data_IF_422478923295
#
_entry.id   IF_422478923295
#
_cell.length_a   1.000
_cell.length_b   1.000
_cell.length_c   1.000
_cell.angle_alpha   90.00
_cell.angle_beta   90.00
_cell.angle_gamma   90.00
#
_symmetry.space_group_name_H-M   'P 1'
#
loop_
_entity.id
_entity.type
_entity.pdbx_description
1 polymer ?
#
# COMPACT_ATOMS: atom_id res chain seq x y z
N UNK A 1 -21.21 20.07 2.60
CA UNK A 1 -20.29 20.34 2.14
C UNK A 1 -19.33 18.83 1.93
N UNK A 2 -19.04 18.74 0.76
CA UNK A 2 -17.93 17.18 0.41
C UNK A 2 -16.95 17.07 1.13
N UNK A 3 -16.50 16.11 1.61
CA UNK A 3 -15.43 15.76 2.58
C UNK A 3 -13.64 16.12 1.75
N UNK A 4 -13.88 15.96 0.48
CA UNK A 4 -12.88 16.05 -0.68
C UNK A 4 -13.14 18.28 -0.93
N UNK A 5 -13.58 18.75 -0.21
CA UNK A 5 -13.45 19.93 -0.48
C UNK A 5 -12.19 20.85 0.08
N UNK A 6 -11.63 21.44 -0.95
CA UNK A 6 -10.20 22.14 -0.39
C UNK A 6 -10.51 23.26 0.54
N UNK A 7 -11.45 23.83 0.36
CA UNK A 7 -11.41 25.07 1.65
C UNK A 7 -11.88 24.36 3.17
N UNK A 8 -13.00 23.32 3.00
CA UNK A 8 -12.62 22.49 4.78
C UNK A 8 -11.60 22.90 5.46
N UNK A 9 -11.83 22.86 6.49
CA UNK A 9 -10.87 23.35 7.91
C UNK A 9 -11.82 22.73 9.19
N UNK A 10 -10.42 22.00 9.67
CA UNK A 10 -10.69 21.59 11.30
C UNK A 10 -10.65 22.71 12.29
N UNK A 11 -10.98 21.81 13.42
CA UNK A 11 -10.66 22.77 14.70
C UNK A 11 -9.96 21.63 15.45
N UNK A 12 -9.02 21.13 14.82
CA UNK A 12 -7.63 20.46 15.04
C UNK A 12 -6.76 21.38 14.01
N UNK A 13 -5.74 21.58 14.68
CA UNK A 13 -4.42 22.69 14.09
C UNK A 13 -4.21 21.49 13.06
N UNK A 14 -3.98 21.61 11.99
CA UNK A 14 -3.19 20.47 10.99
C UNK A 14 -2.11 21.15 9.64
N UNK A 15 -0.98 21.38 10.17
CA UNK A 15 0.16 21.61 9.26
C UNK A 15 -0.39 21.32 7.70
N UNK A 16 0.02 22.15 6.67
CA UNK A 16 -0.27 22.09 5.51
C UNK A 16 0.48 20.97 4.88
N UNK A 17 1.59 20.53 5.37
CA UNK A 17 2.27 19.43 5.20
C UNK A 17 2.55 18.45 5.74
N UNK A 18 0.79 18.39 6.42
CA UNK A 18 0.68 16.85 7.02
C UNK A 18 -0.18 15.97 6.38
N UNK A 19 0.00 14.83 6.19
CA UNK A 19 -0.48 13.67 5.77
C UNK A 19 -1.97 13.61 5.38
N UNK A 20 -2.26 13.91 7.14
CA UNK A 20 -3.70 14.03 7.34
C UNK A 20 -4.54 15.39 7.58
N UNK A 21 -5.19 15.90 6.10
CA UNK A 21 -5.68 17.26 6.52
C UNK A 21 -7.23 16.37 6.71
N UNK A 22 -8.19 17.31 6.96
CA UNK A 22 -9.42 16.75 7.05
C UNK A 22 -10.30 16.39 5.46
N UNK A 23 -9.43 16.25 4.60
CA UNK A 23 -9.80 16.07 3.19
C UNK A 23 -8.91 14.63 2.99
N UNK A 24 -8.35 14.59 4.29
CA UNK A 24 -7.91 12.72 3.43
C UNK A 24 -8.60 11.76 4.64
N UNK A 25 -8.41 12.15 5.82
CA UNK A 25 -9.26 11.31 7.39
C UNK A 25 -9.43 9.35 6.90
N UNK A 26 -7.86 8.96 6.65
CA UNK A 26 -8.03 7.58 6.46
C UNK A 26 -8.18 6.71 7.80
N UNK A 27 -8.67 5.94 7.71
CA UNK A 27 -8.75 4.48 9.02
C UNK A 27 -8.00 4.07 8.85
N UNK A 28 -7.69 3.06 10.41
CA UNK A 28 -6.58 2.63 10.61
C UNK A 28 -6.67 1.65 12.17
N UNK A 29 -5.97 0.80 12.88
CA UNK A 29 -6.39 0.09 14.20
C UNK A 29 -5.21 0.70 14.67
N UNK A 30 -5.72 1.06 16.31
CA UNK A 30 -4.71 1.61 17.58
C UNK A 30 -4.97 0.62 18.45
N UNK A 31 -4.33 0.93 19.62
CA UNK A 31 -4.32 0.87 20.70
C UNK A 31 -3.20 2.13 21.95
N UNK A 32 -3.89 2.50 22.73
CA UNK A 32 -3.84 2.95 23.89
C UNK A 32 -3.17 1.88 25.14
N UNK A 33 -2.06 2.06 25.39
CA UNK A 33 -1.18 0.99 26.26
C UNK A 33 -1.67 -0.57 26.52
N UNK A 34 -2.90 -1.00 27.46
CA UNK A 34 -3.21 -2.23 27.52
C UNK A 34 -4.73 -2.05 26.89
N UNK A 35 -5.17 -1.35 26.34
CA UNK A 35 -6.69 -1.56 25.52
C UNK A 35 -7.26 -2.60 24.38
N UNK A 36 -7.99 -2.79 24.16
CA UNK A 36 -8.19 -3.72 22.72
C UNK A 36 -8.14 -2.90 21.55
N UNK A 37 -7.59 -3.37 20.92
CA UNK A 37 -7.62 -2.58 19.41
C UNK A 37 -8.47 -2.44 18.68
N UNK A 38 -8.69 -1.11 18.35
CA UNK A 38 -9.50 -0.26 17.80
C UNK A 38 -9.59 0.64 16.56
N UNK A 39 -10.94 0.67 16.04
CA UNK A 39 -10.67 1.48 14.41
C UNK A 39 -10.50 2.85 14.98
N UNK A 40 -9.80 3.82 14.66
CA UNK A 40 -9.38 5.52 14.17
C UNK A 40 -9.36 5.96 13.07
N UNK A 41 -9.66 7.08 12.67
CA UNK A 41 -9.34 8.38 11.94
C UNK A 41 -8.18 9.23 11.96
N UNK A 42 -7.07 9.13 11.45
CA UNK A 42 -6.13 10.53 11.23
C UNK A 42 -6.31 11.55 11.46
N UNK A 43 -5.94 12.44 11.63
CA UNK A 43 -6.28 14.35 11.70
C UNK A 43 -5.45 14.73 12.04
N UNK A 44 -4.15 15.43 11.42
CA UNK A 44 -3.24 16.10 11.84
C UNK A 44 -2.09 15.06 12.74
N UNK A 45 -1.67 15.51 14.06
CA UNK A 45 -0.65 14.53 15.31
C UNK A 45 -1.82 13.41 15.52
N UNK A 46 -3.00 13.58 15.60
CA UNK A 46 -4.62 12.94 16.07
C UNK A 46 -4.71 11.87 15.41
N UNK A 47 -5.26 10.77 16.37
CA UNK A 47 -6.00 9.77 15.96
C UNK A 47 -7.73 10.52 16.76
N UNK A 48 -8.57 10.49 15.74
CA UNK A 48 -9.99 10.19 16.38
C UNK A 48 -10.58 8.80 16.54
N UNK A 49 -10.73 8.49 17.86
CA UNK A 49 -11.48 6.93 18.30
C UNK A 49 -12.63 7.02 17.63
N UNK A 50 -13.52 5.95 16.65
CA UNK A 50 -14.40 5.79 16.39
C UNK A 50 -15.48 5.32 17.13
N UNK A 51 -15.19 4.38 18.59
CA UNK A 51 -15.55 3.89 19.27
C UNK A 51 -16.29 4.70 20.11
N UNK A 52 -14.84 5.63 20.30
CA UNK A 52 -15.22 6.41 21.38
C UNK A 52 -16.65 7.60 21.10
N UNK A 53 -16.56 8.33 19.88
CA UNK A 53 -17.64 9.27 19.61
C UNK A 53 -18.85 7.77 19.02
N UNK A 54 -18.55 6.94 18.72
CA UNK A 54 -19.81 5.83 18.27
C UNK A 54 -20.74 5.91 19.81
N UNK A 55 -19.88 5.44 20.80
CA UNK A 55 -20.47 5.07 21.80
C UNK A 55 -21.67 6.27 22.73
N UNK A 56 -21.06 7.69 21.65
CA UNK A 56 -21.88 8.93 22.38
C UNK A 56 -22.50 8.85 21.34
N UNK A 57 -23.47 8.34 20.68
CA UNK A 57 -23.71 8.55 19.54
C UNK A 57 -23.38 9.43 18.52
N UNK A 58 -22.64 9.90 18.19
CA UNK A 58 -22.21 11.11 17.09
C UNK A 58 -22.23 10.23 15.67
N UNK A 59 -21.99 8.88 15.88
CA UNK A 59 -21.93 8.08 14.60
C UNK A 59 -23.22 7.35 14.79
N UNK A 60 -23.86 7.20 13.86
CA UNK A 60 -25.28 6.22 13.77
C UNK A 60 -24.97 5.35 12.96
N UNK A 61 -24.85 3.94 13.16
CA UNK A 61 -24.95 2.60 12.21
C UNK A 61 -25.63 1.45 12.21
N UNK A 62 -26.81 1.83 12.88
CA UNK A 62 -27.93 1.20 13.31
C UNK A 62 -27.58 0.03 13.93
N UNK A 63 -28.27 -1.24 13.77
CA UNK A 63 -27.96 -2.75 13.91
C UNK A 63 -26.41 -2.83 14.06
N UNK A 64 -25.78 -1.98 13.37
CA UNK A 64 -24.47 -2.56 13.89
C UNK A 64 -23.56 -1.73 14.83
N UNK A 65 -23.59 -1.57 15.92
CA UNK A 65 -23.09 -0.77 16.85
C UNK A 65 -21.87 -1.67 17.42
N UNK A 66 -21.06 -0.62 17.77
CA UNK A 66 -19.68 -1.47 18.10
C UNK A 66 -18.67 -1.99 17.04
N UNK A 67 -19.07 -1.54 15.96
CA UNK A 67 -18.00 -1.98 14.84
C UNK A 67 -16.85 -1.54 14.82
N UNK A 68 -16.66 -0.38 15.53
CA UNK A 68 -15.35 0.44 15.66
C UNK A 68 -14.70 0.08 16.84
N UNK A 69 -15.21 -0.94 17.38
CA UNK A 69 -14.64 -1.44 18.97
C UNK A 69 -13.91 -2.75 18.02
N UNK A 70 -13.95 -2.91 16.92
CA UNK A 70 -13.55 -4.47 16.27
C UNK A 70 -11.31 -4.06 16.04
N UNK A 71 -10.95 -5.31 16.53
CA UNK A 71 -9.43 -5.18 15.93
C UNK A 71 -8.94 -4.96 14.15
N UNK A 72 -9.99 -4.78 13.55
CA UNK A 72 -9.36 -4.56 12.18
C UNK A 72 -11.22 -3.79 11.52
N UNK A 73 -10.94 -3.15 10.47
CA UNK A 73 -11.64 -1.94 9.77
C UNK A 73 -12.79 -3.25 8.81
N UNK A 74 -12.23 -4.17 8.95
CA UNK A 74 -13.28 -5.83 7.75
C UNK A 74 -14.83 -6.10 8.12
N UNK A 75 -15.16 -5.52 9.52
CA UNK A 75 -16.19 -5.80 9.73
C UNK A 75 -16.93 -3.99 9.18
N UNK A 76 -16.37 -2.99 9.28
CA UNK A 76 -16.85 -1.69 9.19
C UNK A 76 -16.66 -1.53 7.22
N UNK A 77 -15.77 -2.11 6.52
CA UNK A 77 -15.93 -2.54 5.06
C UNK A 77 -16.88 -3.40 4.45
N UNK A 78 -17.27 -4.30 5.12
CA UNK A 78 -18.26 -5.17 4.48
C UNK A 78 -19.17 -4.37 4.42
N UNK A 79 -19.71 -3.43 5.21
CA UNK A 79 -20.82 -2.76 5.34
C UNK A 79 -21.52 -1.97 3.35
N UNK A 80 -20.21 -1.56 3.22
CA UNK A 80 -20.29 -1.49 1.73
C UNK A 80 -20.45 0.44 1.64
N UNK A 81 -19.65 0.89 0.30
CA UNK A 81 -19.73 2.11 0.14
C UNK A 81 -20.75 3.49 0.22
N UNK A 82 -22.07 3.08 0.57
CA UNK A 82 -23.01 3.88 0.96
C UNK A 82 -22.61 4.15 2.80
N UNK A 83 -22.12 3.42 3.21
CA UNK A 83 -21.94 3.47 4.26
C UNK A 83 -20.39 3.87 4.77
N UNK A 84 -19.91 3.45 3.77
CA UNK A 84 -18.69 4.23 3.93
C UNK A 84 -18.44 5.70 3.95
N UNK A 85 -19.07 6.63 3.07
CA UNK A 85 -19.24 7.86 2.36
C UNK A 85 -19.90 8.59 3.24
N UNK A 86 -20.99 7.89 3.84
CA UNK A 86 -22.24 8.83 5.08
C UNK A 86 -21.28 9.17 6.19
N UNK A 87 -20.60 7.68 6.46
CA UNK A 87 -19.63 7.90 7.69
C UNK A 87 -18.58 8.96 7.78
N UNK A 88 -17.61 8.93 6.35
CA UNK A 88 -16.96 9.95 6.20
C UNK A 88 -17.17 11.01 6.18
N UNK A 89 -18.77 11.51 5.58
CA UNK A 89 -19.21 12.50 6.19
C UNK A 89 -19.59 13.44 7.27
N UNK A 90 -19.53 12.35 7.76
CA UNK A 90 -20.13 12.65 8.99
C UNK A 90 -18.95 13.06 10.11
N UNK A 91 -17.52 12.10 9.90
CA UNK A 91 -16.52 11.98 10.63
C UNK A 91 -16.07 13.85 10.27
N UNK A 92 -15.72 14.39 9.30
CA UNK A 92 -15.31 15.30 8.41
C UNK A 92 -16.55 16.50 8.98
N UNK A 93 -17.92 16.55 8.76
CA UNK A 93 -18.88 17.17 9.27
C UNK A 93 -18.34 17.33 11.16
N UNK A 94 -18.01 16.38 12.03
CA UNK A 94 -17.58 16.37 13.37
C UNK A 94 -16.53 17.23 13.56
N UNK A 95 -15.17 16.79 12.60
CA UNK A 95 -13.96 17.73 13.09
C UNK A 95 -13.71 19.11 12.39
N UNK A 96 -14.95 20.04 11.40
CA UNK A 96 -15.08 21.26 10.77
C UNK A 96 -15.05 21.79 12.58
N UNK A 97 -14.33 23.02 12.13
CA UNK A 97 -13.98 24.31 12.76
C UNK A 97 -14.85 25.17 13.04
N UNK A 98 -16.05 24.63 12.32
CA UNK A 98 -17.77 25.36 12.77
C UNK A 98 -18.87 24.83 13.24
N UNK A 99 -18.06 23.30 13.50
CA UNK A 99 -19.50 22.34 14.31
C UNK A 99 -19.20 22.48 15.78
N UNK A 100 -19.85 22.50 16.57
CA UNK A 100 -20.02 22.71 17.98
C UNK A 100 -19.66 20.93 18.95
N UNK A 101 -20.23 19.56 17.87
CA UNK A 101 -21.35 18.77 18.49
C UNK A 101 -19.42 18.06 19.35
N UNK A 102 -18.57 18.09 18.70
CA UNK A 102 -17.30 17.21 19.15
C UNK A 102 -16.27 18.27 19.67
N UNK A 103 -16.12 19.39 19.03
CA UNK A 103 -15.08 20.93 19.30
C UNK A 103 -15.51 21.15 20.62
N UNK A 104 -16.57 21.68 21.07
CA UNK A 104 -17.14 22.53 21.98
C UNK A 104 -17.14 21.13 23.28
N UNK A 105 -16.90 20.07 23.20
CA UNK A 105 -17.23 18.87 24.12
C UNK A 105 -15.96 18.19 24.61
N UNK A 106 -15.35 19.10 25.69
CA UNK A 106 -14.27 18.69 26.37
C UNK A 106 -13.71 17.68 26.66
N UNK A 107 -14.64 17.26 27.24
CA UNK A 107 -14.83 16.07 28.19
C UNK A 107 -14.95 14.59 26.91
N UNK A 108 -15.84 14.97 25.88
CA UNK A 108 -15.25 14.12 24.55
C UNK A 108 -14.13 13.83 24.25
N UNK A 109 -13.68 14.90 24.29
CA UNK A 109 -12.13 15.84 22.82
C UNK A 109 -11.03 14.95 23.43
N UNK A 110 -11.19 15.01 24.99
CA UNK A 110 -10.02 14.44 25.44
C UNK A 110 -9.71 13.00 25.82
N UNK A 111 -10.70 12.30 25.58
CA UNK A 111 -10.81 10.67 25.45
C UNK A 111 -11.02 10.23 24.05
N UNK A 112 -11.38 11.07 22.97
CA UNK A 112 -11.71 10.73 21.63
C UNK A 112 -10.72 11.61 20.48
N UNK A 113 -9.77 12.67 21.15
CA UNK A 113 -9.04 12.92 20.20
C UNK A 113 -7.73 12.85 20.80
N UNK A 114 -6.77 11.62 20.33
CA UNK A 114 -5.81 11.08 20.72
C UNK A 114 -4.10 11.18 20.21
N UNK A 115 -3.60 12.08 20.91
CA UNK A 115 -1.47 11.89 20.22
C UNK A 115 -1.59 10.79 19.45
N UNK A 116 -1.18 10.91 17.92
CA UNK A 116 -0.71 9.95 17.21
C UNK A 116 0.46 8.75 18.00
N UNK A 117 1.40 9.51 18.39
CA UNK A 117 2.67 9.60 18.93
C UNK A 117 2.41 8.30 20.46
N UNK A 118 1.26 8.67 21.20
CA UNK A 118 1.39 7.69 22.26
C UNK A 118 0.52 6.55 22.01
N UNK A 119 0.14 6.25 20.51
CA UNK A 119 -0.32 4.98 19.96
C UNK A 119 0.41 3.95 19.45
N UNK A 120 0.24 2.71 20.14
CA UNK A 120 0.46 1.19 19.02
C UNK A 120 -0.32 1.68 17.95
N UNK A 121 0.35 1.23 16.56
CA UNK A 121 -0.23 1.31 15.73
C UNK A 121 -0.55 -0.35 15.34
N UNK A 122 -1.54 -0.37 14.96
CA UNK A 122 -1.88 -2.29 14.10
C UNK A 122 -2.16 -2.49 12.77
N UNK A 123 -2.19 -3.74 12.38
CA UNK A 123 -2.43 -4.35 10.92
C UNK A 123 -3.74 -3.83 10.61
N UNK A 124 -4.03 -2.94 9.81
CA UNK A 124 -5.67 -1.81 10.05
C UNK A 124 -6.42 -3.13 9.16
N UNK A 125 -6.47 -3.85 8.63
CA UNK A 125 -7.15 -5.74 8.09
C UNK A 125 -6.78 -6.71 8.65
N UNK A 126 -7.26 -7.58 8.55
CA UNK A 126 -7.34 -8.88 8.69
C UNK A 126 -7.35 -9.47 7.17
N UNK A 127 -5.73 -9.98 6.80
CA UNK A 127 -5.85 -10.28 5.13
C UNK A 127 -6.44 -11.29 4.89
N UNK A 128 -7.57 -11.74 4.09
CA UNK A 128 -7.89 -12.76 3.75
C UNK A 128 -7.76 -13.62 2.61
N UNK A 129 -7.33 -13.13 1.50
CA UNK A 129 -6.22 -13.47 0.55
C UNK A 129 -5.11 -12.06 0.45
N UNK A 130 -4.11 -12.41 -0.39
CA UNK A 130 -2.88 -11.42 -0.87
C UNK A 130 -2.60 -11.97 -2.21
N UNK A 131 -2.92 -10.97 -3.58
CA UNK A 131 -2.21 -11.33 -4.38
C UNK A 131 -1.55 -10.07 -4.96
N UNK A 132 -0.64 -10.64 -5.82
CA UNK A 132 0.37 -10.05 -6.30
C UNK A 132 0.63 -9.45 -7.84
N UNK A 133 0.16 -8.09 -8.20
CA UNK A 133 0.16 -7.82 -9.73
C UNK A 133 1.67 -7.74 -10.12
N UNK A 134 1.98 -7.48 -11.58
CA UNK A 134 3.01 -6.92 -12.43
C UNK A 134 2.84 -5.99 -13.61
N UNK A 135 2.41 -4.78 -12.80
CA UNK A 135 1.64 -3.93 -14.04
C UNK A 135 2.54 -2.52 -14.32
N UNK A 136 4.00 -2.34 -13.55
CA UNK A 136 4.37 -1.65 -14.36
C UNK A 136 4.92 -2.20 -15.67
N UNK A 137 5.08 -1.27 -16.73
CA UNK A 137 5.47 -1.41 -17.83
C UNK A 137 7.41 -1.58 -17.57
N UNK A 138 7.61 -0.31 -17.40
CA UNK A 138 9.06 -0.02 -17.04
C UNK A 138 9.76 -0.84 -16.31
N UNK A 139 8.91 -1.30 -14.95
CA UNK A 139 9.36 -2.52 -13.89
C UNK A 139 9.50 -4.04 -15.45
N UNK A 140 8.53 -4.11 -15.25
CA UNK A 140 8.49 -5.38 -16.62
C UNK A 140 9.51 -5.78 -17.52
N UNK A 141 9.80 -4.21 -18.14
CA UNK A 141 10.65 -3.97 -18.88
C UNK A 141 12.87 -4.32 -18.45
N UNK A 142 12.84 -3.32 -17.63
CA UNK A 142 14.10 -3.73 -16.92
C UNK A 142 14.48 -5.00 -16.43
N UNK A 143 13.46 -5.71 -15.86
CA UNK A 143 13.69 -6.70 -15.57
C UNK A 143 13.96 -7.53 -16.22
N UNK A 144 12.86 -7.41 -17.32
CA UNK A 144 12.70 -8.67 -18.83
C UNK A 144 14.61 -8.05 -19.38
N UNK A 145 15.11 -6.84 -19.35
CA UNK A 145 16.22 -6.54 -19.98
C UNK A 145 17.26 -7.30 -19.58
N UNK A 146 17.17 -7.28 -18.25
CA UNK A 146 18.24 -7.89 -17.33
C UNK A 146 18.59 -9.48 -17.34
N UNK A 147 17.38 -10.44 -17.95
CA UNK A 147 17.39 -11.34 -17.82
C UNK A 147 17.64 -12.53 -19.08
N UNK A 148 16.81 -11.21 -20.00
CA UNK A 148 16.39 -12.05 -21.10
C UNK A 148 17.33 -11.16 -22.55
N UNK A 149 17.33 -10.06 -22.19
CA UNK A 149 17.90 -9.00 -23.28
C UNK A 149 17.15 -7.99 -23.40
N UNK A 150 17.29 -6.86 -24.19
CA UNK A 150 16.44 -5.94 -24.54
C UNK A 150 15.13 -6.39 -25.86
N UNK A 151 15.55 -6.91 -26.69
CA UNK A 151 14.32 -7.37 -27.52
C UNK A 151 13.63 -8.14 -26.77
N UNK A 152 13.86 -8.79 -25.95
CA UNK A 152 12.77 -10.08 -24.98
C UNK A 152 12.35 -9.44 -24.17
N UNK A 153 12.33 -8.19 -23.72
CA UNK A 153 12.18 -7.82 -22.27
C UNK A 153 10.72 -8.15 -21.42
N UNK A 154 9.70 -7.78 -22.64
CA UNK A 154 8.35 -8.05 -22.05
C UNK A 154 7.77 -9.39 -22.45
N UNK A 155 7.27 -10.42 -22.06
CA UNK A 155 6.61 -11.87 -22.37
C UNK A 155 5.39 -11.09 -23.06
N UNK A 156 5.41 -12.11 -24.16
CA UNK A 156 3.42 -11.53 -24.79
C UNK A 156 2.67 -11.56 -24.53
N UNK A 157 2.14 -11.71 -23.50
CA UNK A 157 1.34 -12.10 -22.76
C UNK A 157 0.71 -10.64 -21.85
N UNK A 158 2.24 -9.94 -21.23
CA UNK A 158 2.40 -8.76 -20.56
C UNK A 158 1.36 -7.55 -20.49
N UNK A 159 1.08 -7.09 -22.31
CA UNK A 159 0.31 -6.67 -22.94
C UNK A 159 -1.02 -6.37 -22.91
N UNK A 160 -1.51 -7.68 -22.77
CA UNK A 160 -2.93 -8.35 -22.70
C UNK A 160 -3.79 -8.51 -21.51
N UNK A 161 -2.33 -8.69 -20.44
CA UNK A 161 -3.56 -8.85 -19.40
C UNK A 161 -2.86 -8.58 -18.00
N UNK A 162 -3.37 -8.52 -17.18
CA UNK A 162 -2.59 -7.41 -15.87
C UNK A 162 -1.98 -9.30 -15.12
N UNK A 163 -0.77 -9.96 -15.49
CA UNK A 163 -0.41 -10.96 -14.70
C UNK A 163 -0.26 -10.70 -13.37
N UNK A 164 -0.49 -11.79 -12.32
CA UNK A 164 -0.55 -11.90 -11.23
C UNK A 164 -0.50 -13.32 -10.37
N UNK A 165 0.02 -13.37 -9.33
CA UNK A 165 0.01 -14.32 -8.84
C UNK A 165 -0.60 -14.52 -7.08
N UNK A 166 -0.88 -15.32 -6.20
CA UNK A 166 -0.86 -15.78 -4.96
C UNK A 166 0.19 -15.59 -4.13
N UNK A 167 -0.13 -14.33 -3.33
CA UNK A 167 0.97 -13.96 -2.32
C UNK A 167 0.36 -14.78 -0.91
N UNK A 168 1.29 -13.98 -0.19
CA UNK A 168 0.92 -15.37 1.08
C UNK A 168 0.51 -14.50 2.30
N UNK A 169 -0.98 -14.20 2.72
CA UNK A 169 -1.68 -13.21 3.94
C UNK A 169 -1.28 -13.30 5.11
N UNK A 170 -0.23 -14.19 5.66
CA UNK A 170 -0.08 -15.19 6.94
C UNK A 170 1.16 -13.74 6.98
N UNK A 171 2.22 -12.92 6.25
CA UNK A 171 3.11 -12.42 5.85
C UNK A 171 2.95 -10.97 6.35
N UNK A 172 2.05 -10.92 5.82
CA UNK A 172 1.44 -9.11 5.59
C UNK A 172 1.66 -8.46 7.12
N UNK A 173 2.25 -7.50 7.36
CA UNK A 173 3.23 -7.09 8.43
C UNK A 173 2.83 -5.26 8.34
N UNK A 174 2.27 -5.00 9.54
CA UNK A 174 2.11 -3.23 9.88
C UNK A 174 3.86 -2.66 9.63
N UNK A 175 3.64 -1.82 9.38
CA UNK A 175 5.04 -0.87 9.50
C UNK A 175 6.02 -0.56 10.69
N UNK A 176 6.88 -0.91 10.66
CA UNK A 176 8.00 -0.62 11.75
C UNK A 176 8.13 -2.06 12.26
N UNK A 177 7.75 -2.99 11.68
CA UNK A 177 8.15 -4.58 11.80
C UNK A 177 9.19 -4.92 10.90
N UNK A 178 10.36 -5.62 11.94
CA UNK A 178 11.27 -5.99 11.39
C UNK A 178 11.15 -7.12 10.38
N UNK A 179 12.57 -7.01 9.80
CA UNK A 179 11.93 -7.89 8.95
C UNK A 179 13.48 -8.65 8.47
N UNK A 180 13.56 -10.13 8.96
CA UNK A 180 14.51 -11.09 9.24
C UNK A 180 14.98 -11.34 7.85
N UNK A 181 16.57 -11.39 7.78
CA UNK A 181 17.08 -12.10 6.26
C UNK A 181 16.20 -13.10 6.25
N UNK A 182 16.26 -14.01 5.07
CA UNK A 182 15.38 -15.20 4.98
C UNK A 182 16.41 -16.02 4.86
N UNK A 183 16.58 -17.10 4.77
CA UNK A 183 17.36 -18.28 4.35
C UNK A 183 16.44 -19.05 3.52
N UNK A 184 17.86 -19.49 2.49
CA UNK A 184 17.01 -20.70 1.06
C UNK A 184 17.82 -21.07 0.27
N UNK A 185 17.71 -21.86 -0.41
CA UNK A 185 18.42 -22.55 -1.53
C UNK A 185 19.05 -21.21 -2.36
N UNK A 186 20.41 -21.58 -2.43
CA UNK A 186 20.79 -20.29 -3.73
C UNK A 186 21.64 -21.27 -4.77
N UNK A 187 21.41 -21.28 -5.49
CA UNK A 187 22.13 -21.47 -6.97
C UNK A 187 22.69 -20.16 -7.69
N UNK A 188 24.00 -19.89 -7.41
CA UNK A 188 24.80 -18.96 -8.90
C UNK A 188 25.14 -20.01 -9.51
N UNK A 189 25.25 -19.11 -10.99
CA UNK A 189 25.77 -19.41 -12.08
C UNK A 189 26.68 -20.64 -12.49
N UNK A 190 27.65 -20.30 -11.15
CA UNK A 190 29.02 -21.12 -11.02
C UNK A 190 28.93 -22.34 -10.28
N UNK A 191 28.00 -22.44 -9.33
CA UNK A 191 27.64 -24.04 -8.50
C UNK A 191 27.07 -24.81 -9.47
N UNK A 192 27.77 -25.75 -9.34
CA UNK A 192 26.71 -27.09 -9.82
C UNK A 192 25.51 -27.54 -9.40
N UNK A 193 25.90 -27.14 -8.00
CA UNK A 193 24.75 -28.01 -7.09
C UNK A 193 23.99 -26.44 -5.86
N UNK A 194 22.92 -26.48 -5.56
CA UNK A 194 22.78 -25.49 -4.90
C UNK A 194 23.18 -25.97 -3.24
N UNK A 195 23.19 -24.71 -2.61
CA UNK A 195 23.57 -24.62 -1.20
C UNK A 195 22.54 -23.96 -0.28
N UNK A 196 22.48 -24.59 0.99
CA UNK A 196 21.19 -23.56 1.87
C UNK A 196 21.97 -22.71 2.55
N UNK A 197 21.29 -21.56 2.74
CA UNK A 197 22.07 -20.17 3.63
C UNK A 197 21.42 -18.88 3.86
N UNK A 198 21.65 -17.66 4.33
CA UNK A 198 20.84 -16.58 3.41
C UNK A 198 21.32 -16.23 2.76
N UNK A 199 20.15 -15.33 2.42
CA UNK A 199 19.92 -14.51 1.48
C UNK A 199 20.68 -13.34 0.81
N UNK A 200 21.56 -13.11 -0.36
CA UNK A 200 22.50 -12.68 -0.83
C UNK A 200 22.27 -11.32 -1.72
N UNK A 201 21.15 -11.42 -1.71
CA UNK A 201 20.32 -10.35 -2.85
C UNK A 201 18.92 -9.96 -2.24
N UNK A 202 18.82 -9.23 -0.98
CA UNK A 202 17.74 -8.89 0.08
C UNK A 202 17.41 -7.60 -0.62
N UNK A 203 15.61 -7.72 -1.10
CA UNK A 203 15.60 -6.43 -1.53
C UNK A 203 14.21 -6.08 -1.41
N UNK A 204 14.22 -4.39 -1.95
CA UNK A 204 12.61 -4.25 -1.51
C UNK A 204 11.70 -4.24 -2.78
N UNK A 205 10.61 -3.77 -2.93
CA UNK A 205 9.67 -3.72 -4.23
C UNK A 205 8.92 -2.42 -3.68
N UNK A 206 8.81 -1.25 -4.18
CA UNK A 206 7.59 -0.13 -4.02
C UNK A 206 6.67 -0.74 -4.42
N UNK A 207 5.30 -0.50 -4.16
CA UNK A 207 4.10 -0.93 -4.26
C UNK A 207 2.76 0.18 -3.33
N UNK A 208 1.92 -0.10 -4.42
CA UNK A 208 0.53 -0.14 -3.65
C UNK A 208 -0.23 -1.40 -3.11
N UNK A 209 -1.19 -1.34 -1.95
CA UNK A 209 -1.60 -2.51 -2.00
C UNK A 209 -3.38 -1.94 -1.79
N UNK A 210 -4.52 -2.47 -2.61
CA UNK A 210 -5.31 -2.15 -2.95
C UNK A 210 -6.32 -3.09 -1.73
N UNK A 211 -7.18 -2.34 -1.13
CA UNK A 211 -7.80 -3.13 -0.18
C UNK A 211 -9.32 -3.41 -0.66
N UNK A 212 -10.02 -4.15 -0.49
CA UNK A 212 -11.36 -4.58 -0.88
C UNK A 212 -11.87 -4.83 0.03
N UNK A 213 -13.11 -3.75 -0.14
CA UNK A 213 -14.28 -3.70 0.60
C UNK A 213 -15.43 -4.40 0.65
N UNK A 214 -15.76 -5.20 -0.78
CA UNK A 214 -17.09 -5.72 -1.23
C UNK A 214 -16.68 -7.30 -1.56
N UNK A 215 -17.47 -8.08 -1.49
CA UNK A 215 -17.13 -9.13 -1.33
C UNK A 215 -17.73 -9.99 -2.97
N UNK A 216 -16.83 -10.77 -3.98
CA UNK A 216 -17.98 -11.23 -4.70
C UNK A 216 -17.89 -12.62 -4.95
N UNK A 217 -19.16 -13.33 -5.43
CA UNK A 217 -19.38 -14.97 -5.09
C UNK A 217 -18.49 -15.67 -5.85
N UNK A 218 -17.90 -16.80 -6.00
CA UNK A 218 -17.63 -17.91 -6.80
C UNK A 218 -18.37 -17.78 -8.07
N UNK A 219 -17.64 -17.41 -9.02
CA UNK A 219 -18.51 -17.72 -10.38
C UNK A 219 -18.73 -16.37 -11.18
N UNK A 220 -18.61 -15.34 -10.62
CA UNK A 220 -19.07 -14.30 -10.87
C UNK A 220 -17.78 -13.55 -11.34
N UNK A 221 -18.33 -12.39 -12.56
CA UNK A 221 -17.29 -11.57 -12.43
C UNK A 221 -17.91 -10.24 -12.26
N UNK A 222 -16.64 -9.09 -12.31
CA UNK A 222 -16.90 -7.88 -12.24
C UNK A 222 -16.49 -6.85 -13.47
N UNK A 223 -17.63 -6.47 -13.23
CA UNK A 223 -17.58 -4.96 -13.66
C UNK A 223 -16.98 -3.44 -13.78
N UNK A 224 -16.07 -2.64 -14.60
CA UNK A 224 -15.41 -1.69 -14.25
C UNK A 224 -16.08 -1.14 -12.95
N UNK A 225 -17.28 -0.65 -13.08
CA UNK A 225 -18.06 -0.25 -11.98
C UNK A 225 -18.18 -0.56 -10.44
N UNK A 226 -18.37 -1.99 -10.92
CA UNK A 226 -18.51 -2.92 -9.19
C UNK A 226 -17.04 -2.87 -8.83
N UNK A 227 -15.83 -3.01 -9.77
CA UNK A 227 -14.63 -3.59 -9.38
C UNK A 227 -14.43 -1.62 -8.38
N UNK A 228 -14.75 -0.86 -9.09
CA UNK A 228 -14.53 0.55 -8.24
C UNK A 228 -15.17 0.70 -7.20
N UNK A 229 -16.10 0.37 -7.11
CA UNK A 229 -17.14 0.08 -5.75
C UNK A 229 -16.38 -0.84 -5.07
N UNK A 230 -16.16 -1.81 -5.18
CA UNK A 230 -15.70 -3.12 -4.47
C UNK A 230 -13.87 -2.20 -3.36
N UNK A 231 -13.32 -1.36 -4.16
CA UNK A 231 -12.05 -0.91 -3.61
C UNK A 231 -12.59 -0.07 -2.30
N UNK A 232 -12.11 -0.20 -1.23
CA UNK A 232 -12.33 0.75 -0.59
C UNK A 232 -11.73 1.49 -0.08
N UNK A 233 -9.92 1.50 -0.13
CA UNK A 233 -9.11 2.27 -0.02
C UNK A 233 -7.48 1.73 -0.57
N UNK A 234 -6.51 2.35 -0.73
CA UNK A 234 -4.98 2.00 -0.77
C UNK A 234 -4.31 2.19 0.68
N UNK A 235 -3.38 1.85 0.69
CA UNK A 235 -1.95 1.36 1.63
C UNK A 235 -0.84 1.47 0.85
N UNK A 236 0.14 2.33 1.20
CA UNK A 236 1.45 1.52 0.79
C UNK A 236 2.59 0.18 1.31
N UNK A 237 2.77 -0.45 0.52
CA UNK A 237 3.04 -1.75 0.40
C UNK A 237 4.86 -1.98 0.21
N UNK A 238 5.39 -2.97 0.71
CA UNK A 238 6.31 -3.18 0.33
C UNK A 238 6.72 -4.52 0.36
N UNK A 239 7.01 -5.39 -0.94
CA UNK A 239 7.42 -6.80 -0.91
C UNK A 239 8.26 -7.00 -0.90
N UNK A 240 8.98 -7.16 0.49
CA UNK A 240 10.27 -7.63 0.38
C UNK A 240 10.52 -9.23 -0.30
N UNK A 241 12.05 -9.10 -1.03
CA UNK A 241 12.00 -9.86 -1.82
C UNK A 241 13.48 -10.16 -1.75
N UNK A 242 13.67 -11.84 -1.97
CA UNK A 242 14.95 -12.34 -1.90
C UNK A 242 15.48 -13.17 -3.57
N UNK A 243 15.72 -11.88 -3.88
CA UNK A 243 16.07 -12.65 -5.42
C UNK A 243 17.10 -13.24 -5.98
N UNK A 244 17.92 -13.71 -4.52
CA UNK A 244 18.29 -15.12 -5.48
C UNK A 244 18.22 -16.61 -5.02
N UNK A 245 17.19 -16.12 -3.83
CA UNK A 245 15.71 -17.85 -3.63
C UNK A 245 14.86 -17.72 -4.63
N UNK A 246 14.48 -16.72 -5.30
CA UNK A 246 13.26 -16.40 -6.06
C UNK A 246 14.45 -16.79 -7.33
N UNK A 247 15.33 -16.67 -7.76
CA UNK A 247 15.90 -16.82 -9.07
C UNK A 247 16.01 -18.64 -9.64
N UNK A 248 16.40 -18.99 -8.12
CA UNK A 248 16.71 -20.82 -8.10
C UNK A 248 15.16 -21.58 -8.21
N UNK A 249 13.81 -21.00 -7.86
CA UNK A 249 12.18 -21.40 -7.25
C UNK A 249 11.24 -21.12 -8.44
N UNK A 250 11.63 -19.98 -9.13
CA UNK A 250 10.32 -19.44 -9.54
C UNK A 250 10.11 -20.26 -10.67
N UNK A 251 10.44 -20.94 -11.31
CA UNK A 251 10.43 -21.80 -12.82
C UNK A 251 10.13 -23.43 -12.34
N UNK A 252 8.53 -24.09 -12.78
CA UNK A 252 7.82 -23.28 -13.35
C UNK A 252 6.95 -22.38 -12.54
N UNK A 253 6.95 -22.64 -11.32
CA UNK A 253 5.08 -22.08 -10.83
C UNK A 253 5.33 -20.52 -9.99
N UNK A 254 6.27 -19.86 -10.77
CA UNK A 254 5.99 -18.33 -10.07
C UNK A 254 6.62 -18.50 -8.84
N UNK A 255 7.22 -16.75 -8.16
CA UNK A 255 7.36 -16.36 -6.59
C UNK A 255 7.24 -17.15 -6.02
N UNK A 256 7.76 -17.24 -4.50
CA UNK A 256 7.40 -18.09 -3.54
C UNK A 256 7.88 -18.03 -2.66
N UNK A 257 9.47 -18.56 -1.86
CA UNK A 257 9.93 -18.51 -0.61
C UNK A 257 10.60 -17.13 -0.85
N UNK A 258 10.95 -16.69 -2.17
CA UNK A 258 11.69 -15.46 -2.44
C UNK A 258 10.47 -14.84 -2.24
N UNK A 259 9.75 -14.43 -1.37
CA UNK A 259 8.61 -13.37 -1.11
C UNK A 259 7.76 -13.41 -0.02
N UNK A 260 7.47 -15.04 0.04
CA UNK A 260 6.36 -15.12 1.63
C UNK A 260 7.00 -15.16 2.88
N UNK A 261 8.20 -14.35 2.66
CA UNK A 261 9.13 -14.20 4.42
C UNK A 261 8.31 -13.24 4.93
N UNK A 262 8.13 -12.07 4.04
CA UNK A 262 7.66 -10.57 4.99
C UNK A 262 6.96 -9.41 3.73
N UNK A 263 5.90 -9.16 3.60
CA UNK A 263 5.39 -8.07 2.95
C UNK A 263 4.90 -6.72 3.86
N UNK A 264 5.20 -5.74 3.84
CA UNK A 264 4.83 -4.62 5.00
C UNK A 264 3.91 -3.66 4.09
N UNK A 265 2.95 -3.25 5.04
CA UNK A 265 1.67 -2.79 4.97
C UNK A 265 1.75 -1.01 5.30
N UNK A 266 1.56 -0.23 4.92
CA UNK A 266 1.37 1.28 6.24
C UNK A 266 0.09 0.74 6.86
N UNK A 267 -0.28 1.55 8.12
CA UNK A 267 -0.99 1.33 9.00
C UNK A 267 -2.21 2.19 8.39
N UNK A 268 -2.54 2.90 7.87
CA UNK A 268 -3.52 4.07 7.40
C UNK A 268 -3.91 3.33 6.06
N UNK A 269 -5.66 2.98 5.53
CA UNK A 269 -5.97 2.94 4.44
C UNK A 269 -6.56 3.94 4.12
N UNK A 270 -6.48 4.82 3.29
CA UNK A 270 -6.45 6.26 2.69
C UNK A 270 -7.61 5.25 1.90
N UNK A 271 -9.10 5.97 1.65
CA UNK A 271 -9.91 5.15 0.87
C UNK A 271 -9.94 6.17 -0.61
N UNK A 272 -10.47 4.96 -1.05
CA UNK A 272 -10.85 5.25 -2.96
C UNK A 272 -11.20 6.71 -2.33
N UNK A 273 -12.34 7.33 -1.74
CA UNK A 273 -13.09 8.14 -2.30
C UNK A 273 -11.83 9.86 -1.45
N UNK A 274 -11.13 9.45 -0.96
CA UNK A 274 -10.23 10.61 -0.51
C UNK A 274 -9.51 10.81 -1.75
N UNK A 275 -9.20 9.95 -2.52
CA UNK A 275 -8.28 10.45 -3.83
C UNK A 275 -8.98 10.81 -5.12
N UNK A 276 -10.03 10.85 -4.95
CA UNK A 276 -11.06 11.08 -6.35
C UNK A 276 -10.38 12.52 -7.01
N UNK A 277 -9.97 13.28 -6.15
CA UNK A 277 -9.95 14.74 -6.25
C UNK A 277 -8.20 14.70 -7.79
N UNK A 278 -7.85 13.42 -6.91
CA UNK A 278 -6.28 13.34 -7.63
C UNK A 278 -6.03 11.91 -8.78
N UNK A 279 -7.59 11.89 -9.66
CA UNK A 279 -7.72 10.51 -10.27
C UNK A 279 -7.49 11.00 -11.68
N UNK A 280 -6.79 10.73 -12.57
CA UNK A 280 -5.96 10.32 -13.75
C UNK A 280 -6.00 9.52 -14.49
N UNK A 281 -6.31 9.34 -15.81
CA UNK A 281 -5.69 8.42 -16.89
C UNK A 281 -4.44 7.85 -16.62
N UNK A 282 -4.30 6.54 -16.66
CA UNK A 282 -3.06 5.82 -16.63
C UNK A 282 -2.28 6.39 -18.27
N UNK A 283 -1.11 5.38 -18.48
CA UNK A 283 -0.72 5.41 -19.95
C UNK A 283 -1.63 4.69 -21.34
N UNK A 284 -1.36 5.52 -21.96
CA UNK A 284 -2.23 4.77 -22.93
C UNK A 284 -1.68 3.42 -23.66
N UNK A 285 -2.59 2.27 -23.63
CA UNK A 285 -3.05 0.68 -23.89
C UNK A 285 -2.42 0.49 -25.29
N UNK A 286 -1.46 -0.06 -25.40
CA UNK A 286 -0.94 -0.70 -26.61
C UNK A 286 -0.40 -1.75 -26.90
N UNK A 287 -1.00 -2.94 -27.23
CA UNK A 287 -2.24 -3.11 -28.11
C UNK A 287 -3.23 -3.06 -27.20
N UNK A 288 -4.70 -2.76 -27.71
CA UNK A 288 -6.25 -2.09 -27.03
C UNK A 288 -6.27 -3.19 -26.18
N UNK A 289 -6.41 -3.65 -25.20
CA UNK A 289 -7.23 -4.68 -24.26
C UNK A 289 -8.93 -5.27 -24.99
N UNK A 290 -8.18 -6.55 -24.33
CA UNK A 290 -9.67 -7.09 -24.66
C UNK A 290 -10.85 -6.45 -24.23
N UNK A 291 -12.34 -6.24 -24.42
CA UNK A 291 -13.45 -5.62 -24.14
C UNK A 291 -13.65 -5.94 -22.61
N UNK A 292 -13.07 -6.54 -22.13
CA UNK A 292 -13.47 -7.01 -20.48
C UNK A 292 -12.50 -5.93 -19.49
N UNK A 293 -11.66 -5.60 -20.22
CA UNK A 293 -10.63 -4.58 -19.08
C UNK A 293 -10.42 -3.46 -19.98
N UNK A 294 -11.37 -2.74 -21.21
CA UNK A 294 -11.22 -1.88 -21.53
C UNK A 294 -11.58 -0.79 -20.36
N UNK A 295 -11.16 0.33 -20.41
CA UNK A 295 -11.61 1.62 -18.82
C UNK A 295 -12.66 2.33 -19.85
N UNK A 296 -13.65 2.87 -18.84
CA UNK A 296 -14.12 4.05 -19.80
C UNK A 296 -13.76 5.27 -18.93
N UNK A 297 -13.26 4.96 -17.98
CA UNK A 297 -13.08 6.21 -17.32
C UNK A 297 -11.36 6.53 -16.76
N UNK A 298 -10.60 7.55 -15.98
CA UNK A 298 -9.92 7.69 -15.33
C UNK A 298 -9.81 6.51 -13.86
N UNK A 299 -8.26 5.84 -14.02
CA UNK A 299 -8.21 4.45 -12.91
C UNK A 299 -7.00 4.88 -12.07
N UNK A 300 -6.68 5.47 -12.42
CA UNK A 300 -5.00 5.78 -11.88
C UNK A 300 -5.37 6.98 -10.98
N UNK A 301 -3.92 6.98 -10.15
CA UNK A 301 -4.20 8.27 -9.03
C UNK A 301 -2.65 9.08 -9.25
N UNK A 302 -2.80 10.33 -9.65
CA UNK A 302 -1.26 11.55 -9.42
C UNK A 302 -1.06 11.38 -7.75
N UNK A 303 -0.06 10.07 -7.37
CA UNK A 303 0.20 9.85 -6.20
C UNK A 303 1.38 9.61 -6.24
N UNK A 304 2.61 10.67 -5.75
CA UNK A 304 3.73 10.54 -5.64
C UNK A 304 3.99 9.85 -4.26
N UNK A 305 5.53 9.21 -5.17
CA UNK A 305 5.75 7.85 -4.44
C UNK A 305 7.48 8.39 -3.80
N UNK A 306 8.25 7.86 -2.80
CA UNK A 306 9.19 8.08 -2.49
C UNK A 306 9.98 6.72 -1.68
N UNK A 307 10.74 6.20 -2.02
CA UNK A 307 12.09 5.65 -1.11
C UNK A 307 12.54 6.16 -0.93
N UNK A 308 13.17 5.95 0.74
CA UNK A 308 14.15 6.80 1.56
C UNK A 308 14.74 5.01 2.25
N UNK A 309 16.77 5.06 2.27
CA UNK A 309 17.46 4.19 2.60
C UNK A 309 18.11 4.75 3.73
N UNK A 310 18.45 4.03 4.83
CA UNK A 310 19.14 4.42 6.08
C UNK A 310 19.92 3.37 5.94
N UNK A 311 21.07 3.30 5.96
CA UNK A 311 22.16 2.62 6.12
C UNK A 311 22.80 2.22 7.43
N UNK A 312 22.83 0.85 7.92
CA UNK A 312 23.10 0.97 8.84
C UNK A 312 24.32 1.41 9.76
N UNK A 313 23.97 1.85 11.06
CA UNK A 313 25.03 2.82 11.94
C UNK A 313 24.86 3.92 11.28
N UNK A 314 24.39 4.41 9.99
CA UNK A 314 24.43 5.88 9.87
C UNK A 314 23.01 6.77 10.48
N UNK A 315 23.15 8.06 10.45
CA UNK A 315 22.24 8.95 10.90
C UNK A 315 21.01 9.63 9.64
N UNK A 316 21.71 9.25 8.53
CA UNK A 316 20.67 10.21 7.70
C UNK A 316 20.55 9.26 6.38
N UNK A 317 19.41 9.43 6.22
CA UNK A 317 18.88 8.35 5.27
C UNK A 317 18.79 9.55 3.74
N UNK A 318 19.13 8.76 2.68
CA UNK A 318 19.00 8.88 1.68
C UNK A 318 18.11 8.98 0.52
N UNK A 319 17.36 9.41 -0.26
CA UNK A 319 16.30 9.03 -1.11
C UNK A 319 16.93 8.48 -2.66
N UNK A 320 16.74 7.26 -2.58
CA UNK A 320 17.02 6.29 -3.70
C UNK A 320 16.54 6.25 -4.66
N UNK A 321 14.92 6.30 -4.45
CA UNK A 321 13.81 6.32 -5.77
C UNK A 321 12.77 7.75 -5.22
N UNK A 322 12.01 7.86 -6.25
CA UNK A 322 11.24 9.18 -6.47
C UNK A 322 10.29 8.78 -7.82
N UNK A 323 9.14 8.27 -7.78
CA UNK A 323 8.03 8.10 -8.70
C UNK A 323 6.77 8.24 -8.42
N UNK A 324 6.02 7.71 -9.30
CA UNK A 324 4.61 7.93 -9.20
C UNK A 324 3.70 6.91 -9.64
N UNK A 325 2.18 6.79 -8.99
CA UNK A 325 1.74 5.89 -8.92
C UNK A 325 1.00 5.54 -10.75
N UNK A 326 0.31 6.83 -11.38
CA UNK A 326 -0.17 7.18 -12.51
C UNK A 326 0.53 6.67 -13.38
N UNK A 327 1.66 5.93 -13.03
CA UNK A 327 2.68 5.35 -14.16
C UNK A 327 2.07 4.00 -14.14
N UNK A 328 1.23 3.32 -13.79
CA UNK A 328 1.17 1.58 -13.66
C UNK A 328 0.61 1.65 -15.11
N UNK A 329 0.52 0.72 -15.74
CA UNK A 329 -0.15 0.40 -17.19
C UNK A 329 -1.66 -0.16 -16.99
N UNK A 330 -1.62 -1.51 -16.00
CA UNK A 330 -2.87 -1.55 -15.61
C UNK A 330 -3.16 -1.18 -14.10
N UNK A 331 -4.31 -0.44 -14.16
CA UNK A 331 -4.63 0.19 -13.30
C UNK A 331 -5.71 -0.39 -12.21
N UNK A 332 -5.79 -0.18 -10.63
CA UNK A 332 -6.53 -1.26 -10.03
C UNK A 332 -7.31 -2.19 -10.23
N UNK A 333 -8.28 -1.32 -10.69
CA UNK A 333 -9.56 -1.30 -11.33
C UNK A 333 -9.55 -2.52 -12.34
N UNK A 334 -8.40 -2.58 -13.57
CA UNK A 334 -8.18 -3.56 -14.18
C UNK A 334 -7.50 -4.92 -13.80
N UNK A 335 -6.89 -4.80 -13.25
CA UNK A 335 -6.08 -5.90 -11.38
C UNK A 335 -7.20 -6.52 -11.08
N UNK A 336 -8.64 -6.02 -10.73
CA UNK A 336 -9.46 -6.69 -10.34
C UNK A 336 -10.87 -7.06 -10.60
N UNK A 337 -11.03 -6.72 -12.15
CA UNK A 337 -11.80 -7.33 -13.00
C UNK A 337 -11.55 -8.28 -14.20
N UNK A 338 -9.74 -8.22 -13.62
CA UNK A 338 -8.84 -9.74 -14.53
C UNK A 338 -9.02 -10.86 -13.47
N UNK A 339 -9.05 -10.52 -11.93
CA UNK A 339 -8.71 -11.46 -11.15
C UNK A 339 -10.51 -12.63 -11.06
N UNK A 340 -11.56 -11.49 -10.73
CA UNK A 340 -12.61 -12.01 -11.04
C UNK A 340 -12.95 -13.18 -12.30
N UNK A 341 -12.22 -12.31 -13.54
CA UNK A 341 -13.11 -12.83 -14.53
C UNK A 341 -12.98 -14.36 -14.76
N UNK A 342 -12.55 -15.50 -14.20
CA UNK A 342 -13.10 -16.81 -14.05
C UNK A 342 -13.34 -17.13 -13.14
N UNK A 343 -14.25 -16.72 -12.44
CA UNK A 343 -15.12 -16.65 -11.13
C UNK A 343 -14.29 -17.00 -10.13
N UNK A 344 -13.12 -16.06 -9.73
CA UNK A 344 -12.12 -16.36 -8.35
C UNK A 344 -13.28 -15.99 -7.37
N UNK A 345 -13.78 -16.08 -6.45
CA UNK A 345 -14.37 -15.18 -5.24
C UNK A 345 -13.62 -14.25 -4.65
N UNK A 346 -13.72 -13.48 -4.45
CA UNK A 346 -13.71 -12.10 -3.44
C UNK A 346 -13.98 -11.50 -2.69
N UNK A 347 -13.31 -11.47 -1.81
CA UNK A 347 -13.27 -11.49 -0.31
C UNK A 347 -12.70 -10.11 0.16
N UNK A 348 -13.70 -9.52 1.32
CA UNK A 348 -13.66 -8.48 2.45
C UNK A 348 -12.36 -8.23 2.90
N UNK A 349 -11.33 -7.54 3.24
CA UNK A 349 -10.23 -7.71 3.14
C UNK A 349 -8.91 -8.82 2.26
N UNK A 350 -9.30 -8.70 0.99
CA UNK A 350 -8.82 -9.14 0.58
C UNK A 350 -7.42 -7.76 -0.10
N UNK A 351 -6.22 -8.61 -0.30
CA UNK A 351 -5.49 -6.98 -0.20
C UNK A 351 -4.88 -7.45 -1.70
N UNK A 352 -4.62 -6.71 -2.53
CA UNK A 352 -4.07 -6.66 -3.99
C UNK A 352 -2.70 -5.90 -4.29
N UNK A 353 -1.69 -6.37 -4.18
CA UNK A 353 -0.17 -5.71 -4.52
C UNK A 353 -0.15 -5.17 -6.10
N UNK A 354 -0.16 -4.46 -6.26
CA UNK A 354 0.30 -3.77 -7.75
C UNK A 354 1.50 -4.18 -8.43
N UNK A 355 1.92 -4.52 -7.86
CA UNK A 355 3.46 -5.04 -8.64
C UNK A 355 4.25 -3.89 -8.77
N UNK A 356 5.45 -4.09 -8.26
CA UNK A 356 7.02 -2.88 -8.20
C UNK A 356 6.62 -1.78 -9.02
N UNK A 357 6.36 -0.64 -8.65
CA UNK A 357 6.15 0.85 -9.79
C UNK A 357 7.10 1.22 -9.92
N UNK A 358 7.88 1.35 -11.40
CA UNK A 358 8.92 1.96 -11.69
C UNK A 358 8.21 3.05 -12.80
N UNK A 359 9.25 4.00 -13.06
CA UNK A 359 9.12 5.54 -14.20
C UNK A 359 10.20 5.19 -15.09
N UNK A 360 10.27 5.99 -16.14
CA UNK A 360 10.54 5.79 -17.35
C UNK A 360 12.46 6.12 -16.85
N UNK A 361 12.76 6.85 -15.71
CA UNK A 361 13.58 7.32 -15.72
C UNK A 361 14.78 6.24 -14.05
N UNK A 362 16.10 6.82 -14.39
CA UNK A 362 16.84 5.85 -13.54
C UNK A 362 15.86 6.06 -11.89
N UNK A 363 16.11 7.24 -11.44
CA UNK A 363 15.35 7.79 -10.20
C UNK A 363 14.11 7.33 -9.55
N UNK A 364 13.65 6.35 -10.67
CA UNK A 364 11.89 6.77 -10.78
C UNK A 364 11.82 4.68 -10.41
N UNK A 365 12.96 4.16 -10.54
CA UNK A 365 12.83 2.51 -10.02
C UNK A 365 12.54 2.38 -8.41
N UNK A 366 11.96 1.14 -8.99
CA UNK A 366 10.75 0.68 -7.52
C UNK A 366 11.68 -0.38 -6.69
N UNK A 367 12.71 -0.51 -7.26
CA UNK A 367 13.59 -1.99 -6.23
C UNK A 367 15.06 -1.55 -6.38
N UNK A 368 15.81 -2.48 -5.84
CA UNK A 368 17.60 -2.30 -5.87
C UNK A 368 17.53 -3.18 -6.72
N UNK A 369 17.06 -3.82 -7.33
CA UNK A 369 17.43 -4.78 -8.55
C UNK A 369 17.44 -4.05 -9.80
N UNK A 370 16.54 -3.34 -9.35
CA UNK A 370 16.53 -2.06 -11.04
C UNK A 370 17.84 -0.42 -10.66
N UNK A 371 17.47 -0.43 -9.71
CA UNK A 371 18.39 0.65 -9.57
C UNK A 371 19.82 0.30 -9.40
N UNK A 372 20.20 -0.79 -8.83
CA UNK A 372 21.49 -1.01 -8.85
C UNK A 372 21.63 -1.68 -9.96
N UNK A 373 21.03 -2.04 -11.06
CA UNK A 373 20.93 -2.29 -12.20
C UNK A 373 21.88 -4.28 -12.01
N UNK A 374 21.01 -4.56 -11.31
CA UNK A 374 21.24 -6.30 -10.66
C UNK A 374 22.93 -6.17 -10.24
N UNK A 375 23.39 -4.55 -9.42
CA UNK A 375 24.42 -4.92 -8.57
C UNK A 375 25.72 -4.08 -9.78
N UNK A 376 25.38 -3.94 -10.68
CA UNK A 376 26.48 -3.26 -11.84
C UNK A 376 26.51 -1.79 -11.61
N UNK A 377 25.60 -1.07 -10.96
CA UNK A 377 25.43 0.08 -10.67
C UNK A 377 25.21 0.32 -9.39
N UNK A 378 25.74 0.22 -7.69
CA UNK A 378 25.78 0.19 -6.71
C UNK A 378 25.32 2.06 -6.03
N UNK A 379 24.14 2.13 -5.98
CA UNK A 379 23.83 3.20 -5.19
C UNK A 379 25.15 3.97 -3.34
N UNK A 380 25.67 4.56 -4.44
CA UNK A 380 26.55 5.54 -3.08
C UNK A 380 25.97 6.02 -1.58
N UNK A 381 26.29 5.40 -0.33
CA UNK A 381 26.09 5.85 0.69
C UNK A 381 26.50 7.11 1.10
N UNK A 382 26.18 8.52 2.26
CA UNK A 382 26.77 9.12 2.79
C UNK A 382 27.90 8.83 3.20
N UNK A 383 28.31 7.88 3.94
CA UNK A 383 29.51 7.27 4.58
C UNK A 383 30.84 6.60 4.02
N UNK A 384 30.11 6.47 2.45
CA UNK A 384 31.28 6.33 1.15
C UNK A 384 30.92 4.53 1.10
N UNK A 385 29.86 3.92 1.76
CA UNK A 385 29.57 2.68 1.45
C UNK A 385 28.61 2.53 0.29
N UNK A 386 28.31 1.22 -0.19
CA UNK A 386 27.59 0.90 -1.19
C UNK A 386 26.73 0.06 -1.27
N UNK A 387 25.27 0.27 -1.55
CA UNK A 387 23.96 -0.51 -1.66
C UNK A 387 23.66 -1.20 -3.33
N UNK A 388 24.15 -2.18 -3.68
CA UNK A 388 23.38 -3.18 -4.83
C UNK A 388 22.16 -4.08 -4.05
N UNK A 389 21.97 -4.43 -2.90
CA UNK A 389 21.23 -4.79 -2.36
C UNK A 389 20.98 -4.69 -0.67
N UNK A 390 20.12 -5.02 0.03
CA UNK A 390 19.89 -4.46 1.37
C UNK A 390 20.83 -5.04 2.23
N UNK A 391 20.92 -4.67 3.02
CA UNK A 391 22.28 -4.99 4.21
C UNK A 391 21.68 -5.43 6.00
N UNK A 392 22.21 -5.93 7.00
CA UNK A 392 22.24 -6.35 8.17
C UNK A 392 22.06 -4.84 8.91
N UNK A 393 20.82 -4.23 9.40
CA UNK A 393 21.08 -2.84 9.66
C UNK A 393 20.84 -2.14 8.73
N UNK A 394 20.35 -2.27 7.87
CA UNK A 394 19.42 -0.90 7.00
C UNK A 394 18.02 -1.07 7.12
N UNK A 395 17.57 0.53 7.11
CA UNK A 395 15.98 0.74 7.53
C UNK A 395 15.82 1.20 6.15
N UNK A 396 14.16 0.62 5.46
CA UNK A 396 13.68 1.33 4.50
C UNK A 396 12.82 1.85 5.11
N UNK A 397 12.17 3.70 4.65
CA UNK A 397 10.94 4.08 4.92
C UNK A 397 10.24 4.42 3.28
N UNK A 398 8.97 4.65 2.98
CA UNK A 398 8.97 4.62 2.22
C UNK A 398 7.62 5.01 2.25
N UNK A 399 7.12 6.62 1.39
CA UNK A 399 6.00 7.48 1.78
C UNK A 399 5.16 7.56 0.75
N UNK A 400 3.80 8.13 0.51
CA UNK A 400 3.62 8.40 -0.72
C UNK A 400 2.59 9.50 -0.31
N UNK A 401 1.85 10.38 -1.34
CA UNK A 401 1.22 11.50 -1.25
C UNK A 401 0.11 11.96 -2.20
N UNK A 402 -0.88 12.18 -2.42
CA UNK A 402 -1.37 13.44 -3.54
C UNK A 402 -1.02 14.52 -2.97
N UNK A 403 -0.93 15.22 -4.01
CA UNK A 403 -0.34 16.85 -3.23
C UNK A 403 -1.86 17.60 -4.23
N UNK A 404 -2.68 18.69 -3.41
CA UNK A 404 -3.76 19.68 -3.45
C UNK A 404 -3.12 21.06 -3.63
N UNK A 405 -3.95 21.78 -3.63
CA UNK A 405 -3.97 23.14 -3.27
C UNK A 405 -3.70 23.53 -2.04
N UNK A 406 -2.78 23.58 -1.33
CA UNK A 406 -2.13 23.88 0.08
C UNK A 406 -2.92 22.90 0.88
N UNK A 407 -2.49 21.53 0.75
CA UNK A 407 -2.71 20.31 1.83
C UNK A 407 -2.29 19.43 0.64
N UNK A 408 -1.78 18.00 1.24
CA UNK A 408 -1.63 16.59 0.49
C UNK A 408 -3.08 15.63 1.28
N UNK A 409 -2.83 14.74 0.42
CA UNK A 409 -3.20 14.03 1.04
C UNK A 409 -2.52 12.49 0.88
N UNK A 410 -2.03 12.16 2.04
CA UNK A 410 -1.01 11.11 2.66
C UNK A 410 -1.07 9.66 3.23
N UNK A 411 -0.31 8.65 3.17
CA UNK A 411 -0.38 7.79 3.18
C UNK A 411 0.46 7.33 4.28
N UNK A 412 0.84 8.15 5.33
CA UNK A 412 2.09 7.90 6.22
C UNK A 412 2.97 7.24 5.59
N UNK A 413 3.41 6.27 6.75
CA UNK A 413 4.81 5.33 6.02
C UNK A 413 4.59 4.02 6.21
N UNK A 414 5.47 3.40 5.27
CA UNK A 414 6.04 1.59 5.90
C UNK A 414 7.21 1.66 5.73
N UNK A 415 7.72 1.44 6.91
CA UNK A 415 9.01 1.21 7.39
C UNK A 415 8.91 -0.42 7.79
N UNK A 416 10.52 -0.59 7.68
CA UNK A 416 11.02 -1.91 7.63
C UNK A 416 12.78 -2.13 8.29
N UNK A 417 13.08 -2.52 8.86
CA UNK A 417 14.48 -2.49 9.24
C UNK A 417 14.91 -4.21 9.39
N UNK A 418 15.92 -4.37 8.53
CA UNK A 418 16.50 -5.64 7.69
C UNK A 418 17.22 -6.06 9.40
N UNK A 419 16.90 -7.64 10.02
CA UNK A 419 17.66 -7.64 10.70
C UNK A 419 18.66 -9.79 10.51
N UNK A 420 19.62 -9.34 10.84
CA UNK A 420 20.47 -10.83 10.29
C UNK A 420 19.32 -12.28 10.29
N UNK A 421 20.17 -12.92 9.34
CA UNK A 421 19.03 -14.03 9.36
C UNK A 421 19.22 -14.74 10.63
N UNK A 422 18.30 -16.04 11.20
CA UNK A 422 17.81 -16.51 12.44
C UNK A 422 18.76 -18.09 11.97
#
# INVERSE_FOLDING_TARGET
MHPNDPALRSFIDVDPTSDFPIQNLPYGVFSIADTSPRVGVAIGDFVLDLAAIEAEGLLDLGSNKGIFAQPSINAFMALGPKVWSSTRARISALLRHDNPALRDNDALRARAVLPRKELALHLPLAVAGFADFYSSKEHATNVGIMFRGKDNALQPNWLHMPIGYNGRASTVVVSGTKVPRPRGQLKPPTAEVPSFGPCKRLDFELELGVVIGQASPMGGMLTEAQAEESIFGFTLLNDWSARDIQQWEYVPLGPFLGKSFATSISPWIVTREALEPFRVHGPAQEPAPLPYLQQRGANNYDLHLEVNLLGAGTSRPVRISTTNSKLMYWSSVQQLVHQASNGCAIDVGDLLGSGTISGPEKHQRGSLLEISWNGSEPVEMPDGSKRSFLEDGDALTMRGWCQGDGYRVGFGEVEGTITPAV
#
